data_IF_469840422813
#
_entry.id   IF_469840422813
#
_cell.length_a   1.000
_cell.length_b   1.000
_cell.length_c   1.000
_cell.angle_alpha   90.00
_cell.angle_beta   90.00
_cell.angle_gamma   90.00
#
_symmetry.space_group_name_H-M   'P 1'
#
loop_
_entity.id
_entity.type
_entity.pdbx_description
1 polymer ?
#
# COMPACT_ATOMS: atom_id res chain seq x y z
N UNK A 1 -84.23 -45.43 -45.84
CA UNK A 1 -83.44 -45.91 -44.55
C UNK A 1 -82.04 -45.76 -44.58
N UNK A 2 -82.09 -45.57 -43.10
CA UNK A 2 -80.16 -45.73 -42.95
C UNK A 2 -79.98 -44.34 -43.15
N UNK A 3 -79.34 -43.68 -41.90
CA UNK A 3 -78.12 -42.63 -41.45
C UNK A 3 -77.00 -43.28 -40.22
N UNK A 4 -76.19 -42.76 -39.34
CA UNK A 4 -76.08 -41.14 -39.88
C UNK A 4 -74.15 -41.38 -39.73
N UNK A 5 -73.75 -39.67 -40.15
CA UNK A 5 -72.91 -38.97 -39.19
C UNK A 5 -71.54 -38.81 -39.20
N UNK A 6 -70.41 -38.61 -39.12
CA UNK A 6 -69.58 -37.32 -39.88
C UNK A 6 -68.35 -36.58 -38.97
N UNK A 7 -67.57 -35.56 -39.69
CA UNK A 7 -66.38 -34.88 -38.93
C UNK A 7 -65.32 -34.84 -40.12
N UNK A 8 -64.16 -33.74 -40.57
CA UNK A 8 -63.85 -32.74 -39.31
C UNK A 8 -63.54 -31.07 -40.77
N UNK A 9 -63.51 -30.30 -39.88
CA UNK A 9 -63.39 -29.06 -41.03
C UNK A 9 -61.76 -28.39 -40.92
N UNK A 10 -61.02 -27.61 -41.83
CA UNK A 10 -60.48 -26.72 -41.31
C UNK A 10 -59.76 -25.48 -43.02
N UNK A 11 -60.37 -24.37 -42.89
CA UNK A 11 -60.06 -23.27 -42.97
C UNK A 11 -58.88 -22.59 -44.46
N UNK A 12 -59.72 -21.64 -45.13
CA UNK A 12 -59.38 -20.41 -45.36
C UNK A 12 -57.74 -20.03 -45.26
N UNK A 13 -57.18 -19.35 -45.82
CA UNK A 13 -57.64 -18.18 -47.21
C UNK A 13 -56.83 -17.57 -48.34
N UNK A 14 -56.48 -17.10 -49.44
CA UNK A 14 -55.50 -16.06 -49.59
C UNK A 14 -55.27 -14.72 -48.85
N UNK A 15 -53.72 -14.49 -49.34
CA UNK A 15 -53.42 -13.04 -49.57
C UNK A 15 -52.51 -13.11 -50.08
N UNK A 16 -52.34 -12.15 -50.91
CA UNK A 16 -51.09 -11.59 -52.03
C UNK A 16 -51.68 -10.14 -51.72
N UNK A 17 -49.96 -9.17 -51.91
CA UNK A 17 -50.03 -8.14 -52.54
C UNK A 17 -49.17 -6.56 -51.82
N UNK A 18 -48.60 -5.98 -51.91
CA UNK A 18 -48.04 -4.49 -51.32
C UNK A 18 -47.79 -3.72 -50.30
N UNK A 19 -45.71 -4.05 -51.05
CA UNK A 19 -45.02 -2.79 -50.51
C UNK A 19 -46.05 -1.73 -50.09
N UNK A 20 -45.39 -0.90 -49.17
CA UNK A 20 -45.52 0.71 -49.02
C UNK A 20 -45.08 1.26 -48.21
N UNK A 21 -44.35 2.46 -47.88
CA UNK A 21 -43.26 3.16 -47.20
C UNK A 21 -43.87 3.31 -45.44
N UNK A 22 -43.49 3.25 -44.65
CA UNK A 22 -43.86 3.74 -43.30
C UNK A 22 -42.94 5.47 -42.88
N UNK A 23 -43.85 6.43 -43.23
CA UNK A 23 -42.84 7.67 -43.32
C UNK A 23 -42.67 7.89 -41.00
N UNK A 24 -41.44 8.78 -41.01
CA UNK A 24 -41.74 9.87 -39.94
C UNK A 24 -42.39 10.63 -40.27
N UNK A 25 -43.29 11.09 -38.69
CA UNK A 25 -43.68 12.04 -38.21
C UNK A 25 -44.69 12.19 -37.50
N UNK A 26 -44.88 12.74 -36.04
CA UNK A 26 -46.06 13.00 -35.97
C UNK A 26 -46.46 12.84 -34.19
N UNK A 27 -45.89 13.12 -33.36
CA UNK A 27 -45.95 13.31 -32.15
C UNK A 27 -47.83 13.40 -31.96
N UNK A 28 -48.13 12.03 -30.73
CA UNK A 28 -49.30 12.04 -30.20
C UNK A 28 -49.25 11.92 -28.72
N UNK A 29 -49.28 13.24 -27.84
CA UNK A 29 -48.92 13.23 -26.10
C UNK A 29 -50.37 13.03 -25.32
N UNK A 30 -50.16 11.61 -25.11
CA UNK A 30 -50.98 11.04 -24.55
C UNK A 30 -51.40 12.49 -23.00
N UNK A 31 -52.65 12.36 -22.65
CA UNK A 31 -53.03 13.07 -21.54
C UNK A 31 -53.04 11.89 -20.50
N UNK A 32 -52.61 11.61 -19.56
CA UNK A 32 -52.81 11.40 -18.06
C UNK A 32 -53.17 11.91 -16.88
N UNK A 33 -54.11 11.86 -16.07
CA UNK A 33 -55.08 12.27 -15.00
C UNK A 33 -54.37 12.86 -14.27
N UNK A 34 -55.05 14.20 -13.53
CA UNK A 34 -54.28 14.88 -12.85
C UNK A 34 -54.63 14.51 -10.91
N UNK A 35 -54.13 13.32 -10.51
CA UNK A 35 -54.08 13.36 -8.84
C UNK A 35 -52.71 12.67 -8.66
N UNK A 36 -51.61 13.08 -7.70
CA UNK A 36 -51.22 12.64 -6.84
C UNK A 36 -49.49 13.41 -7.20
N UNK A 37 -49.57 14.80 -6.44
CA UNK A 37 -48.81 15.24 -6.40
C UNK A 37 -47.72 14.84 -4.86
N UNK A 38 -46.80 13.77 -5.34
CA UNK A 38 -45.51 14.42 -4.44
C UNK A 38 -44.38 13.87 -5.20
N UNK A 39 -44.04 15.46 -5.28
CA UNK A 39 -42.66 16.02 -5.68
C UNK A 39 -41.38 15.30 -4.89
N UNK A 40 -41.24 14.36 -5.61
CA UNK A 40 -39.10 13.73 -5.76
C UNK A 40 -39.18 14.57 -6.86
N UNK A 41 -37.76 15.65 -6.31
CA UNK A 41 -37.40 16.25 -7.48
C UNK A 41 -36.73 15.26 -7.97
N UNK A 42 -37.04 14.79 -9.29
CA UNK A 42 -35.68 14.22 -10.42
C UNK A 42 -35.20 15.55 -10.80
N UNK A 43 -33.85 15.95 -10.00
CA UNK A 43 -32.75 16.40 -10.81
C UNK A 43 -32.64 15.86 -11.53
N UNK A 44 -32.88 16.60 -13.19
CA UNK A 44 -32.21 16.14 -14.12
C UNK A 44 -30.59 16.04 -14.05
N UNK A 45 -29.94 15.21 -14.14
CA UNK A 45 -28.69 14.78 -13.76
C UNK A 45 -28.34 15.12 -15.43
N UNK A 46 -27.87 16.62 -15.34
CA UNK A 46 -27.11 16.99 -17.04
C UNK A 46 -26.26 15.98 -17.37
N UNK A 47 -26.34 15.64 -18.41
CA UNK A 47 -24.97 14.64 -19.12
C UNK A 47 -24.11 15.35 -18.61
N UNK A 48 -23.62 14.64 -17.59
CA UNK A 48 -21.63 15.36 -17.78
C UNK A 48 -21.01 14.94 -18.81
N UNK A 49 -20.63 15.65 -19.51
CA UNK A 49 -19.56 15.17 -20.53
C UNK A 49 -18.68 14.43 -20.56
N UNK A 50 -18.82 13.24 -21.22
CA UNK A 50 -17.93 12.14 -21.43
C UNK A 50 -16.25 12.58 -21.16
N UNK A 51 -16.00 14.08 -21.59
CA UNK A 51 -14.80 14.12 -20.97
C UNK A 51 -13.77 14.87 -19.93
N UNK A 52 -15.38 14.62 -18.77
CA UNK A 52 -14.81 14.64 -17.45
C UNK A 52 -14.75 13.45 -16.67
N UNK A 53 -15.47 12.27 -17.17
CA UNK A 53 -15.16 11.26 -16.82
C UNK A 53 -13.68 10.66 -17.43
N UNK A 54 -13.64 10.88 -17.76
CA UNK A 54 -12.38 10.39 -19.26
C UNK A 54 -10.52 10.89 -18.43
N UNK A 55 -11.02 11.63 -17.14
CA UNK A 55 -9.45 11.67 -16.44
C UNK A 55 -9.12 11.09 -15.15
N UNK A 56 -10.03 10.10 -15.07
CA UNK A 56 -9.98 9.31 -14.06
C UNK A 56 -10.31 7.70 -14.29
N UNK A 57 -9.77 7.15 -13.83
CA UNK A 57 -9.36 5.79 -14.83
C UNK A 57 -9.39 4.35 -13.09
N UNK A 58 -9.85 3.63 -13.04
CA UNK A 58 -10.10 2.24 -12.04
C UNK A 58 -8.57 1.84 -11.65
N UNK A 59 -8.07 1.99 -10.42
CA UNK A 59 -6.65 1.73 -9.76
C UNK A 59 -6.09 0.42 -10.31
N UNK A 60 -4.89 0.44 -11.14
CA UNK A 60 -4.49 -0.32 -12.00
C UNK A 60 -3.83 -1.78 -11.10
N UNK A 61 -4.21 -3.06 -11.47
CA UNK A 61 -4.03 -4.19 -10.76
C UNK A 61 -3.31 -3.81 -10.16
N UNK A 62 -1.67 -4.10 -10.53
CA UNK A 62 -0.26 -3.82 -10.17
C UNK A 62 -0.12 -3.04 -9.15
N UNK A 63 -0.64 -2.19 -8.78
CA UNK A 63 -0.85 -0.85 -7.66
C UNK A 63 -1.52 -1.21 -6.68
N UNK A 64 -2.57 -1.76 -7.05
CA UNK A 64 -3.98 -2.84 -6.15
C UNK A 64 -2.82 -3.45 -5.33
N UNK A 65 -2.23 -4.65 -5.89
CA UNK A 65 -1.67 -5.13 -5.42
C UNK A 65 -0.39 -5.01 -4.77
N UNK A 66 0.23 -4.01 -5.16
CA UNK A 66 1.21 -3.08 -4.64
C UNK A 66 1.02 -2.72 -2.57
N UNK A 67 -0.52 -2.12 -2.87
CA UNK A 67 -1.26 -1.62 -1.89
C UNK A 67 -1.35 -2.84 -0.80
N UNK A 68 -1.72 -3.49 -1.60
CA UNK A 68 -2.21 -5.03 -0.87
C UNK A 68 -1.03 -5.59 -0.14
N UNK A 69 0.08 -5.86 -0.80
CA UNK A 69 1.38 -6.09 -0.17
C UNK A 69 2.04 -4.95 1.17
N UNK A 70 1.83 -3.68 0.78
CA UNK A 70 2.44 -3.05 1.79
C UNK A 70 1.47 -2.95 2.84
N UNK A 71 0.12 -3.26 2.85
CA UNK A 71 -0.71 -3.31 3.73
C UNK A 71 -0.40 -4.82 5.13
N UNK A 72 -0.10 -6.11 3.84
CA UNK A 72 0.56 -7.15 4.39
C UNK A 72 1.58 -7.19 5.35
N UNK A 73 2.55 -6.72 4.66
CA UNK A 73 3.89 -6.48 5.62
C UNK A 73 3.67 -5.58 6.62
N UNK A 74 2.91 -4.32 6.84
CA UNK A 74 2.18 -4.01 7.88
C UNK A 74 1.32 -4.39 9.08
N UNK A 75 1.03 -5.52 8.63
CA UNK A 75 -0.03 -6.36 10.06
C UNK A 75 0.50 -7.33 10.08
N UNK A 76 1.75 -8.10 9.48
CA UNK A 76 2.86 -9.27 9.41
C UNK A 76 3.16 -8.88 11.07
N UNK A 77 3.37 -8.06 11.63
CA UNK A 77 3.51 -8.10 13.43
C UNK A 77 2.67 -8.89 14.22
N UNK A 78 1.00 -8.60 13.66
CA UNK A 78 -0.19 -9.35 14.37
C UNK A 78 -0.94 -10.47 13.91
N UNK A 79 -0.29 -10.95 12.58
CA UNK A 79 -1.04 -12.44 12.50
C UNK A 79 -0.45 -13.58 12.79
N UNK A 80 0.68 -13.59 13.41
CA UNK A 80 1.14 -14.42 14.31
C UNK A 80 0.65 -14.41 16.11
N UNK A 81 -0.10 -13.52 16.65
CA UNK A 81 -0.42 -13.27 18.05
C UNK A 81 -1.43 -14.62 18.30
N UNK A 82 -1.75 -15.25 17.11
CA UNK A 82 -2.63 -16.87 18.04
C UNK A 82 -3.80 -15.79 18.21
N UNK A 83 -4.87 -14.88 18.13
CA UNK A 83 -5.66 -14.26 18.56
C UNK A 83 -6.54 -14.40 17.56
N UNK A 84 -7.64 -14.89 17.21
CA UNK A 84 -8.72 -15.43 16.46
C UNK A 84 -9.40 -14.00 16.39
N UNK A 85 -9.56 -13.19 17.79
CA UNK A 85 -10.39 -11.85 17.16
C UNK A 85 -9.62 -11.00 16.30
N UNK A 86 -8.44 -11.01 16.35
CA UNK A 86 -6.96 -9.98 16.21
C UNK A 86 -7.50 -10.46 14.25
N UNK A 87 -6.77 -11.87 13.80
CA UNK A 87 -7.21 -12.71 12.95
C UNK A 87 -8.18 -12.19 12.41
N UNK A 88 -9.15 -12.24 12.87
CA UNK A 88 -10.55 -11.54 11.96
C UNK A 88 -10.72 -10.32 11.90
N UNK A 89 -10.16 -9.44 12.29
CA UNK A 89 -10.07 -7.71 12.41
C UNK A 89 -9.15 -7.28 11.03
N UNK A 90 -7.91 -8.77 11.32
CA UNK A 90 -7.23 -8.14 10.44
C UNK A 90 -7.59 -8.66 8.50
N UNK A 91 -8.14 -9.53 8.64
CA UNK A 91 -9.36 -9.96 7.45
C UNK A 91 -9.93 -9.11 6.86
N UNK A 92 -10.95 -8.02 7.80
CA UNK A 92 -11.29 -6.97 7.50
C UNK A 92 -11.31 -6.11 6.67
N UNK A 93 -9.70 -5.54 7.40
CA UNK A 93 -8.89 -4.75 7.28
C UNK A 93 -8.34 -5.11 5.37
N UNK A 94 -8.19 -6.08 5.43
CA UNK A 94 -7.82 -6.64 4.47
C UNK A 94 -8.85 -6.77 3.26
N UNK A 95 -10.47 -7.10 3.33
CA UNK A 95 -11.82 -7.16 2.92
C UNK A 95 -12.07 -5.55 2.25
N UNK A 96 -11.96 -4.67 3.03
CA UNK A 96 -12.03 -3.20 3.35
C UNK A 96 -11.44 -2.69 2.41
N UNK A 97 -9.81 -2.97 2.34
CA UNK A 97 -8.76 -1.97 1.31
C UNK A 97 -9.07 -2.42 0.29
N UNK A 98 -9.61 -4.00 -0.42
CA UNK A 98 -9.19 -4.44 -1.44
C UNK A 98 -11.07 -3.92 -1.76
N UNK A 99 -11.72 -3.59 -1.47
CA UNK A 99 -13.11 -3.44 -1.48
C UNK A 99 -13.15 -1.83 -2.52
N UNK A 100 -12.87 -1.36 -1.18
CA UNK A 100 -12.03 0.08 -1.65
C UNK A 100 -11.19 0.53 -3.08
N UNK A 101 -10.03 -0.18 -3.23
CA UNK A 101 -9.26 -0.12 -4.72
C UNK A 101 -9.86 -0.74 -5.29
N UNK A 102 -10.86 -1.19 -5.40
CA UNK A 102 -11.92 -1.74 -6.85
C UNK A 102 -13.08 -0.73 -7.08
N UNK A 103 -13.26 -0.33 -5.98
CA UNK A 103 -14.45 0.92 -6.53
C UNK A 103 -13.64 2.63 -6.45
N UNK A 104 -12.33 2.67 -6.23
CA UNK A 104 -11.76 4.17 -6.36
C UNK A 104 -11.33 4.03 -7.45
N UNK A 105 -11.42 5.15 -7.79
CA UNK A 105 -10.72 5.59 -9.44
C UNK A 105 -9.77 6.75 -9.03
N UNK A 106 -8.51 6.45 -9.57
CA UNK A 106 -7.70 7.60 -9.63
C UNK A 106 -7.83 8.43 -11.01
N UNK A 107 -6.92 9.39 -10.68
CA UNK A 107 -6.31 10.19 -12.10
C UNK A 107 -6.26 9.60 -13.51
N UNK A 108 -6.57 9.73 -14.29
CA UNK A 108 -5.49 9.03 -15.72
C UNK A 108 -3.94 10.06 -15.58
N UNK A 109 -3.46 10.19 -14.73
CA UNK A 109 -1.88 10.51 -14.80
C UNK A 109 -1.33 9.73 -15.78
N UNK A 110 -0.14 9.96 -16.21
CA UNK A 110 0.67 9.28 -16.73
C UNK A 110 1.65 9.14 -15.64
N UNK A 111 1.31 8.21 -14.68
CA UNK A 111 2.41 7.34 -13.00
C UNK A 111 3.57 7.54 -13.99
N UNK A 112 4.26 8.60 -13.61
CA UNK A 112 5.33 8.44 -13.75
C UNK A 112 6.14 8.64 -14.96
N UNK A 113 6.41 9.40 -16.14
CA UNK A 113 7.38 9.32 -17.12
C UNK A 113 8.63 8.39 -16.97
N UNK A 114 8.30 7.04 -17.45
CA UNK A 114 9.55 6.49 -17.44
C UNK A 114 11.00 7.29 -17.28
N UNK A 115 11.50 8.27 -17.50
CA UNK A 115 12.36 9.17 -17.76
C UNK A 115 12.22 9.78 -15.90
N UNK A 116 11.04 10.31 -15.57
CA UNK A 116 11.38 10.30 -14.00
C UNK A 116 11.38 9.04 -13.21
N UNK A 117 10.44 8.06 -13.61
CA UNK A 117 11.13 7.00 -12.20
C UNK A 117 13.04 6.24 -12.53
N UNK A 118 13.07 6.09 -13.44
CA UNK A 118 14.29 6.05 -13.73
C UNK A 118 15.68 7.23 -13.08
N UNK A 119 15.13 8.28 -13.42
CA UNK A 119 15.69 9.44 -12.42
C UNK A 119 15.82 9.04 -10.40
N UNK A 120 14.30 8.93 -10.08
CA UNK A 120 14.25 8.78 -9.09
C UNK A 120 15.12 7.59 -8.86
N UNK A 121 14.60 6.29 -9.09
CA UNK A 121 15.99 5.04 -8.75
C UNK A 121 17.33 5.89 -9.08
N UNK A 122 17.79 6.08 -9.79
CA UNK A 122 19.37 6.76 -10.02
C UNK A 122 19.41 7.37 -8.46
N UNK A 123 18.92 8.43 -7.86
CA UNK A 123 19.02 8.92 -6.87
C UNK A 123 18.74 7.87 -5.63
N UNK A 124 17.85 7.29 -5.68
CA UNK A 124 17.52 6.11 -4.53
C UNK A 124 19.01 5.14 -4.44
N UNK A 125 19.70 5.36 -5.97
CA UNK A 125 20.60 3.97 -5.58
C UNK A 125 21.99 4.55 -5.60
N UNK A 126 22.01 6.03 -5.34
CA UNK A 126 22.92 6.77 -5.25
C UNK A 126 22.91 7.52 -3.77
N UNK A 127 21.77 7.50 -3.25
CA UNK A 127 22.01 7.99 -1.91
C UNK A 127 21.58 5.89 -0.55
N UNK A 128 21.51 5.25 -1.51
CA UNK A 128 21.95 3.75 -0.59
C UNK A 128 23.36 3.43 -0.63
N UNK A 129 23.92 3.90 -1.62
CA UNK A 129 25.39 3.55 -1.72
C UNK A 129 25.94 5.05 -0.63
N UNK A 130 25.60 6.30 -0.36
CA UNK A 130 26.12 6.87 0.87
C UNK A 130 25.47 6.75 1.47
N UNK A 131 24.45 5.77 2.02
CA UNK A 131 24.46 5.45 3.54
C UNK A 131 25.21 3.72 3.55
N UNK A 132 25.25 2.80 2.97
CA UNK A 132 27.03 1.90 2.68
C UNK A 132 27.54 2.43 3.23
N UNK A 133 28.50 3.37 2.54
CA UNK A 133 29.85 3.93 2.97
C UNK A 133 29.55 4.64 4.18
N UNK A 134 28.96 5.30 4.34
CA UNK A 134 28.69 5.62 6.05
C UNK A 134 28.34 4.26 7.21
N UNK A 135 28.31 3.71 7.07
CA UNK A 135 27.98 2.46 7.74
C UNK A 135 29.26 1.99 7.92
N UNK A 136 30.45 1.90 6.81
CA UNK A 136 31.83 1.36 6.96
C UNK A 136 32.38 2.72 7.76
N UNK A 137 32.24 3.71 7.44
CA UNK A 137 32.97 4.77 8.20
C UNK A 137 32.48 4.31 10.26
N UNK A 138 31.33 4.85 9.94
CA UNK A 138 30.64 4.37 11.72
C UNK A 138 31.72 3.21 11.98
N UNK A 139 32.03 1.84 11.34
CA UNK A 139 32.00 0.57 11.81
C UNK A 139 33.69 0.98 11.83
N UNK A 140 34.21 1.68 11.21
CA UNK A 140 35.81 1.80 11.58
C UNK A 140 35.99 2.80 12.74
N UNK A 141 35.08 4.00 12.55
CA UNK A 141 35.13 4.72 14.00
C UNK A 141 35.11 4.27 15.31
N UNK A 142 33.95 3.23 15.25
CA UNK A 142 33.41 2.44 16.69
C UNK A 142 35.01 1.54 16.87
N UNK A 143 35.60 0.66 15.86
CA UNK A 143 36.60 -0.33 16.21
C UNK A 143 37.85 0.74 16.68
N UNK A 144 38.11 1.70 16.29
CA UNK A 144 38.99 3.04 16.60
C UNK A 144 38.84 3.42 17.98
N UNK A 145 37.39 3.76 18.58
CA UNK A 145 37.57 4.08 20.10
C UNK A 145 37.60 2.74 20.90
N UNK A 146 37.30 1.62 20.22
CA UNK A 146 37.43 0.58 20.97
C UNK A 146 38.86 0.06 21.55
N UNK A 147 39.63 0.28 20.10
CA UNK A 147 41.22 -0.05 20.20
C UNK A 147 41.45 0.87 21.38
N UNK A 148 41.53 2.14 21.32
CA UNK A 148 41.74 3.77 22.19
C UNK A 148 41.07 3.26 23.66
N UNK A 149 40.22 3.01 23.91
CA UNK A 149 39.73 2.57 25.80
C UNK A 149 40.70 1.42 26.00
N UNK A 150 40.89 0.31 24.98
CA UNK A 150 41.69 -1.01 25.38
C UNK A 150 42.73 -0.30 26.01
N UNK A 151 43.37 0.81 24.97
CA UNK A 151 44.98 1.04 25.54
C UNK A 151 44.53 2.15 26.56
N UNK A 152 43.76 2.89 26.98
CA UNK A 152 43.77 3.46 28.10
C UNK A 152 43.55 2.63 29.32
N UNK A 153 43.16 1.69 29.13
CA UNK A 153 42.64 0.68 29.88
C UNK A 153 43.98 -0.04 30.85
N UNK A 154 44.47 -0.48 29.48
CA UNK A 154 45.98 -1.33 29.76
C UNK A 154 47.10 -0.10 30.92
N UNK A 155 46.69 1.19 30.17
CA UNK A 155 47.73 2.19 30.93
C UNK A 155 47.03 2.03 32.65
N UNK A 156 46.08 2.43 32.73
CA UNK A 156 45.38 2.29 33.87
C UNK A 156 45.79 1.16 34.69
N UNK A 157 45.82 0.38 34.42
CA UNK A 157 46.15 -0.80 35.39
C UNK A 157 47.81 -1.14 35.74
N UNK A 158 48.57 -0.54 34.62
CA UNK A 158 49.75 -0.73 34.69
C UNK A 158 50.28 0.73 36.05
N UNK A 159 49.76 1.56 35.69
CA UNK A 159 50.09 2.31 36.84
C UNK A 159 49.29 2.21 38.17
N UNK A 160 47.98 1.26 38.23
CA UNK A 160 47.84 0.84 39.60
C UNK A 160 48.61 -0.19 39.71
N UNK A 161 49.36 -1.08 39.12
CA UNK A 161 50.43 -2.55 39.52
C UNK A 161 51.45 -1.76 39.90
N UNK A 162 51.98 -0.27 39.26
CA UNK A 162 53.06 0.49 39.49
C UNK A 162 52.95 1.15 40.91
N UNK A 163 51.71 1.52 41.44
CA UNK A 163 51.37 2.03 43.12
C UNK A 163 51.47 1.15 43.72
N UNK A 164 51.20 -0.03 43.46
CA UNK A 164 50.86 -0.89 44.46
C UNK A 164 52.33 -1.58 44.95
N UNK A 165 53.42 -1.80 44.11
CA UNK A 165 54.88 -1.93 43.90
C UNK A 165 55.80 -1.33 44.75
N UNK A 166 54.97 0.34 44.49
CA UNK A 166 55.81 1.45 45.97
C UNK A 166 55.28 1.32 46.79
N UNK A 167 54.35 0.84 47.15
CA UNK A 167 53.92 0.91 48.73
C UNK A 167 54.98 -0.98 49.29
N UNK A 168 55.05 -1.64 48.77
CA UNK A 168 56.07 -2.93 49.12
C UNK A 168 57.39 -2.93 49.40
N UNK A 169 58.23 -1.48 49.11
CA UNK A 169 59.33 -1.65 49.43
C UNK A 169 59.58 -1.17 51.04
N UNK A 170 60.13 -2.10 51.99
CA UNK A 170 60.59 -1.67 52.96
C UNK A 170 62.13 -0.31 52.95
N UNK A 171 61.70 0.58 53.92
CA UNK A 171 62.87 1.45 53.65
C UNK A 171 63.70 0.57 54.92
N UNK A 172 64.59 0.33 53.84
CA UNK A 172 65.71 0.14 54.72
C UNK A 172 66.99 1.26 54.50
N UNK A 173 66.56 1.96 55.48
CA UNK A 173 67.21 3.71 56.02
C UNK A 173 68.92 2.74 56.90
N UNK A 174 69.46 2.69 56.67
CA UNK A 174 71.00 2.11 57.46
C UNK A 174 71.38 3.16 58.31
N UNK A 175 71.31 2.56 59.48
CA UNK A 175 72.20 2.27 60.48
C UNK A 175 73.56 2.76 60.48
N UNK A 176 74.28 3.56 60.25
CA UNK A 176 75.57 3.91 60.64
C UNK A 176 75.70 5.15 60.54
N UNK A 177 75.85 5.58 61.66
CA UNK A 177 76.55 6.91 62.56
C UNK A 177 77.23 6.14 63.76
N UNK A 178 78.09 5.43 64.17
CA UNK A 178 78.86 5.28 65.02
C UNK A 178 79.92 6.68 65.98
N UNK A 179 79.70 6.90 66.75
CA UNK A 179 80.52 7.36 68.04
C UNK A 179 82.12 7.85 67.05
N UNK A 180 82.21 8.95 67.19
CA UNK A 180 83.60 9.48 67.44
C UNK A 180 83.79 11.00 68.32
N UNK A 181 84.66 11.03 69.33
CA UNK A 181 84.74 12.11 69.89
C UNK A 181 83.93 13.28 70.48
#
# INVERSE_FOLDING_TARGET
MTIPRPKVAKQTSQSKCQKRKKSNEGRRRQKTSPLVNKQKKTVRLKNISTKAGSKWQPVPKTLGTTILSMLDDSISPFTDSGNKAVERILHKIRDSVQHTLEEVRVPKVTWTDSKSLKTSQKLLLAEKKRLEDLEVDLSLTLDEEVRQTKLLQIKRDRLKSSAASACDQPQVILQTAQEST
#
